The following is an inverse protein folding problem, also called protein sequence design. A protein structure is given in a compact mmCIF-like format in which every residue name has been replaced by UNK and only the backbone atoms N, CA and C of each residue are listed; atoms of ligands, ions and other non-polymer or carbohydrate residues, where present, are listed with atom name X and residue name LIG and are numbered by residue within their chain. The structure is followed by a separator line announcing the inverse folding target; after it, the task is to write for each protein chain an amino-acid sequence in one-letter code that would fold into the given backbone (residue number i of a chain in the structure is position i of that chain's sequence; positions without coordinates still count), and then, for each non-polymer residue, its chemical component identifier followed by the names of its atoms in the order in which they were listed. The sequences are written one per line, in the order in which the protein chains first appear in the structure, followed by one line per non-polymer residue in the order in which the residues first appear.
data_IF_160237055756
#
_entry.id   IF_160237055756
#
_cell.length_a   1.000
_cell.length_b   1.000
_cell.length_c   1.000
_cell.angle_alpha   90.00
_cell.angle_beta   90.00
_cell.angle_gamma   90.00
#
_symmetry.space_group_name_H-M   'P 1'
#
loop_
_entity.id
_entity.type
_entity.pdbx_description
1 polymer ?
#
# COMPACT_ATOMS: atom_id res chain seq x y z
N UNK A 1 4.71 1.64 8.11
CA UNK A 1 4.49 1.33 9.47
C UNK A 1 3.38 0.20 9.79
N UNK A 2 2.95 -0.79 8.88
CA UNK A 2 2.70 -2.10 8.99
C UNK A 2 3.65 -2.96 9.46
N UNK A 3 5.19 -3.21 9.09
CA UNK A 3 5.95 -3.85 9.77
C UNK A 3 6.17 -3.72 11.31
N UNK A 4 6.21 -3.03 11.67
CA UNK A 4 6.29 -2.11 13.23
C UNK A 4 5.53 -2.73 14.05
N UNK A 5 4.43 -2.91 13.50
CA UNK A 5 3.12 -3.74 14.59
C UNK A 5 2.99 -5.21 14.19
N UNK A 6 3.57 -5.83 13.41
CA UNK A 6 3.76 -7.06 13.82
C UNK A 6 4.98 -7.60 14.59
N UNK A 7 6.18 -6.59 14.40
CA UNK A 7 7.42 -7.00 15.20
C UNK A 7 6.85 -6.54 16.52
N UNK A 8 6.15 -5.34 17.16
CA UNK A 8 5.57 -5.13 18.23
C UNK A 8 4.20 -6.19 18.60
N UNK A 9 3.62 -6.58 18.14
CA UNK A 9 2.15 -7.79 18.41
C UNK A 9 3.28 -8.80 18.77
N UNK A 10 4.31 -9.77 18.28
CA UNK A 10 4.65 -10.76 18.01
C UNK A 10 5.73 -10.17 20.13
N UNK A 11 6.24 -8.98 20.19
CA UNK A 11 6.86 -8.90 21.29
C UNK A 11 6.24 -8.71 22.84
N UNK A 12 4.93 -8.30 22.60
CA UNK A 12 3.78 -8.01 23.25
C UNK A 12 3.37 -9.76 23.93
N UNK A 13 3.38 -10.78 22.78
CA UNK A 13 2.82 -12.19 23.16
C UNK A 13 4.32 -13.01 23.78
N UNK A 14 4.96 -12.44 23.92
CA UNK A 14 6.04 -13.12 25.40
C UNK A 14 6.15 -14.75 24.65
N UNK A 15 6.37 -14.77 23.01
CA UNK A 15 6.61 -16.65 22.69
C UNK A 15 8.24 -16.53 22.34
N UNK A 16 9.09 -16.80 23.24
CA UNK A 16 10.28 -17.02 22.60
C UNK A 16 10.79 -18.16 21.69
N UNK A 17 11.66 -18.10 20.41
CA UNK A 17 11.30 -19.67 19.26
C UNK A 17 11.31 -20.85 19.96
N UNK A 18 12.10 -20.45 21.34
CA UNK A 18 12.09 -21.93 22.13
C UNK A 18 10.93 -22.58 22.64
N UNK A 19 10.05 -21.51 23.15
CA UNK A 19 8.48 -22.16 23.66
C UNK A 19 7.55 -22.91 22.48
N UNK A 20 7.98 -22.75 20.91
CA UNK A 20 7.04 -23.45 19.63
C UNK A 20 8.18 -25.15 19.69
N UNK A 21 9.51 -24.75 19.92
CA UNK A 21 9.91 -26.63 19.96
C UNK A 21 9.30 -27.47 21.43
N UNK A 22 9.35 -26.93 22.10
CA UNK A 22 9.14 -27.63 23.27
C UNK A 22 7.53 -27.89 23.24
N UNK A 23 6.69 -27.35 22.91
CA UNK A 23 5.27 -27.73 22.42
C UNK A 23 4.38 -29.01 21.36
N UNK A 24 5.47 -28.44 20.36
CA UNK A 24 5.68 -29.73 19.28
C UNK A 24 6.25 -30.63 19.73
N UNK A 25 6.96 -30.78 20.52
CA UNK A 25 7.54 -32.60 20.77
C UNK A 25 6.80 -32.82 22.11
N UNK A 26 5.98 -32.42 22.73
CA UNK A 26 5.36 -32.81 23.64
C UNK A 26 3.72 -33.25 23.26
N UNK A 27 2.94 -33.36 22.30
CA UNK A 27 2.18 -33.08 21.66
C UNK A 27 2.13 -33.19 20.23
N UNK A 28 2.65 -34.32 19.48
CA UNK A 28 3.12 -35.24 18.48
C UNK A 28 2.46 -34.20 17.15
N UNK A 29 3.24 -33.45 16.95
CA UNK A 29 2.96 -32.79 15.51
C UNK A 29 1.69 -31.86 15.60
N UNK A 30 1.36 -30.27 15.91
CA UNK A 30 0.24 -29.94 15.72
C UNK A 30 0.62 -28.87 14.84
N UNK A 31 -0.74 -28.86 13.96
CA UNK A 31 -0.73 -28.28 12.72
C UNK A 31 -0.41 -26.60 13.09
N UNK A 32 -0.18 -25.87 12.20
CA UNK A 32 0.07 -24.09 12.29
C UNK A 32 -1.34 -23.63 12.44
N UNK A 33 -2.05 -24.05 13.14
CA UNK A 33 -3.56 -23.19 12.97
C UNK A 33 -4.14 -23.26 14.41
N UNK A 34 -2.92 -23.51 15.50
CA UNK A 34 -3.73 -23.07 17.08
C UNK A 34 -2.90 -21.68 17.12
N UNK A 35 -4.30 -21.19 17.14
CA UNK A 35 -4.62 -19.62 17.77
C UNK A 35 -3.96 -19.87 19.21
N UNK A 36 -2.40 -18.29 19.03
CA UNK A 36 -1.94 -18.29 20.80
C UNK A 36 -2.80 -17.91 21.56
N UNK A 37 -4.19 -17.82 21.15
CA UNK A 37 -4.84 -16.89 22.63
C UNK A 37 -5.49 -18.62 23.21
N UNK A 38 -5.81 -19.53 23.02
CA UNK A 38 -6.04 -20.94 23.30
C UNK A 38 -5.46 -21.24 25.08
N UNK A 39 -6.34 -21.73 25.59
CA UNK A 39 -6.18 -22.15 27.18
C UNK A 39 -5.20 -23.35 27.20
N UNK A 40 -3.72 -23.12 27.51
CA UNK A 40 -3.09 -24.27 28.06
C UNK A 40 -2.88 -24.96 28.72
N UNK A 41 -3.39 -24.29 30.13
CA UNK A 41 -2.82 -24.20 31.54
C UNK A 41 -4.29 -25.53 31.59
N UNK A 42 -5.25 -26.11 31.11
CA UNK A 42 -5.62 -27.17 31.79
C UNK A 42 -5.87 -28.27 29.95
N UNK A 43 -6.31 -29.50 30.00
CA UNK A 43 -6.06 -30.36 29.25
C UNK A 43 -8.06 -30.55 28.68
N UNK A 44 -8.62 -30.21 29.63
CA UNK A 44 -9.87 -30.08 29.63
C UNK A 44 -10.44 -28.71 28.91
N UNK A 45 -10.10 -27.49 29.47
CA UNK A 45 -10.47 -26.56 28.93
C UNK A 45 -9.72 -26.39 27.36
N UNK A 46 -8.19 -26.82 27.17
CA UNK A 46 -7.54 -27.08 25.56
C UNK A 46 -8.84 -27.90 24.89
N UNK A 47 -9.18 -29.28 25.08
CA UNK A 47 -10.03 -29.93 24.77
C UNK A 47 -11.59 -29.14 24.05
N UNK A 48 -11.82 -28.42 25.17
CA UNK A 48 -13.20 -27.97 25.02
C UNK A 48 -13.05 -26.47 23.57
N UNK A 49 -12.01 -25.84 23.76
CA UNK A 49 -11.63 -24.80 23.14
C UNK A 49 -11.54 -25.78 21.58
N UNK A 50 -10.91 -26.43 21.64
CA UNK A 50 -10.90 -27.62 20.21
C UNK A 50 -12.09 -27.60 19.88
N UNK A 51 -12.83 -28.14 20.69
CA UNK A 51 -14.29 -28.81 19.99
C UNK A 51 -15.23 -27.51 19.63
N UNK A 52 -15.26 -26.46 20.17
CA UNK A 52 -15.73 -25.32 19.60
C UNK A 52 -15.25 -24.85 18.55
N UNK A 53 -13.86 -24.80 17.54
CA UNK A 53 -13.47 -24.31 16.50
C UNK A 53 -13.95 -26.00 15.60
N UNK A 54 -14.53 -26.67 16.23
CA UNK A 54 -14.51 -27.72 15.22
C UNK A 54 -15.67 -27.11 13.64
N UNK A 55 -15.84 -28.33 12.77
CA UNK A 55 -16.05 -27.52 11.67
C UNK A 55 -17.62 -27.46 11.92
N UNK A 56 -17.79 -28.80 12.39
CA UNK A 56 -19.54 -29.39 12.75
C UNK A 56 -19.82 -28.24 13.49
N UNK A 57 -19.16 -27.53 14.87
CA UNK A 57 -19.85 -26.50 15.76
C UNK A 57 -20.44 -25.51 14.96
N UNK A 58 -18.72 -25.16 13.99
CA UNK A 58 -18.64 -23.45 13.29
C UNK A 58 -20.06 -23.68 12.16
N UNK A 59 -20.78 -25.01 11.37
CA UNK A 59 -21.87 -25.02 10.56
C UNK A 59 -23.09 -24.87 11.29
N UNK A 60 -22.98 -25.73 12.36
CA UNK A 60 -24.27 -25.02 13.13
C UNK A 60 -24.16 -23.77 13.66
N UNK A 61 -23.33 -23.29 14.10
CA UNK A 61 -23.59 -21.83 14.60
C UNK A 61 -24.11 -21.51 13.32
N UNK A 62 -23.57 -21.11 12.19
CA UNK A 62 -23.70 -20.52 10.88
C UNK A 62 -24.95 -20.64 10.70
N UNK A 63 -25.70 -22.09 10.37
CA UNK A 63 -26.90 -21.96 10.60
C UNK A 63 -28.30 -21.51 11.41
N UNK A 64 -27.67 -21.50 12.53
CA UNK A 64 -28.23 -21.21 13.71
C UNK A 64 -28.47 -18.91 13.54
N UNK A 65 -27.11 -18.62 13.08
CA UNK A 65 -27.80 -17.09 12.63
C UNK A 65 -28.41 -16.61 11.53
N UNK A 66 -28.40 -17.35 10.02
CA UNK A 66 -29.19 -17.83 9.07
C UNK A 66 -30.45 -17.69 9.60
N UNK A 67 -30.96 -18.98 10.07
CA UNK A 67 -32.06 -18.76 10.72
C UNK A 67 -32.59 -17.82 11.93
N UNK A 68 -32.10 -17.37 12.57
CA UNK A 68 -31.96 -15.84 13.02
C UNK A 68 -32.35 -14.41 12.62
N UNK A 69 -31.58 -14.69 11.86
CA UNK A 69 -31.91 -13.48 10.50
C UNK A 69 -33.02 -13.75 9.76
N UNK A 70 -33.61 -14.93 9.45
CA UNK A 70 -35.08 -15.32 8.82
C UNK A 70 -35.74 -14.91 9.96
N UNK A 71 -35.79 -15.23 11.32
CA UNK A 71 -36.69 -14.93 12.35
C UNK A 71 -36.55 -12.79 12.48
N UNK A 72 -35.60 -12.22 12.05
CA UNK A 72 -35.65 -10.85 11.95
C UNK A 72 -36.05 -10.69 10.75
N UNK A 73 -36.39 -10.79 9.77
CA UNK A 73 -36.94 -10.52 8.90
C UNK A 73 -38.35 -10.95 8.88
N UNK A 74 -39.19 -11.53 9.43
CA UNK A 74 -40.33 -12.43 9.47
C UNK A 74 -41.20 -11.08 10.67
N UNK A 75 -40.16 -10.74 11.78
CA UNK A 75 -40.46 -9.81 12.73
C UNK A 75 -40.93 -8.45 11.94
N UNK A 76 -39.70 -8.14 11.52
CA UNK A 76 -39.74 -6.50 11.17
C UNK A 76 -40.89 -6.36 10.28
N UNK A 77 -41.19 -7.22 9.34
CA UNK A 77 -42.19 -7.41 7.85
C UNK A 77 -43.46 -7.23 8.79
N UNK A 78 -43.67 -8.14 9.87
CA UNK A 78 -45.08 -8.28 10.50
C UNK A 78 -45.83 -7.02 11.03
N UNK A 79 -44.25 -6.35 11.36
CA UNK A 79 -44.78 -5.39 12.20
C UNK A 79 -44.88 -3.97 11.31
N UNK A 80 -44.49 -3.92 10.07
CA UNK A 80 -44.47 -3.07 8.92
C UNK A 80 -45.69 -2.57 8.00
N UNK A 81 -46.74 -3.59 8.46
CA UNK A 81 -48.11 -3.74 7.33
C UNK A 81 -49.32 -2.74 8.85
N UNK A 82 -49.78 -2.09 8.66
CA UNK A 82 -49.93 -0.95 9.77
C UNK A 82 -51.48 -1.63 10.50
N UNK A 83 -51.27 -1.28 11.92
CA UNK A 83 -52.53 -1.66 13.32
C UNK A 83 -52.32 -2.72 13.82
N UNK A 84 -52.16 -4.32 13.38
CA UNK A 84 -52.39 -5.21 14.51
C UNK A 84 -52.02 -6.26 13.87
N UNK A 85 -50.89 -6.75 13.60
CA UNK A 85 -50.41 -7.81 13.49
C UNK A 85 -49.43 -8.31 14.74
N UNK A 86 -49.98 -8.99 15.95
CA UNK A 86 -48.93 -9.48 16.70
C UNK A 86 -48.11 -10.08 15.63
N UNK A 87 -46.60 -10.66 17.05
CA UNK A 87 -45.57 -11.55 16.25
C UNK A 87 -46.25 -12.93 16.29
N UNK A 88 -45.87 -13.69 15.37
CA UNK A 88 -46.49 -14.96 15.95
C UNK A 88 -46.02 -15.66 17.01
N UNK A 89 -46.67 -16.04 18.42
CA UNK A 89 -45.94 -16.42 19.40
C UNK A 89 -44.82 -17.40 18.98
N UNK A 90 -44.53 -17.96 17.54
CA UNK A 90 -43.82 -19.76 17.41
C UNK A 90 -42.37 -18.79 17.62
N UNK A 91 -42.66 -17.67 16.47
CA UNK A 91 -41.73 -16.32 15.98
C UNK A 91 -41.09 -15.95 17.43
N UNK A 92 -41.59 -15.69 18.32
CA UNK A 92 -41.37 -15.04 19.68
C UNK A 92 -40.16 -16.12 20.56
N UNK A 93 -40.88 -17.64 20.56
CA UNK A 93 -40.37 -18.51 21.23
C UNK A 93 -39.15 -19.01 20.70
N UNK A 94 -39.10 -19.33 19.43
CA UNK A 94 -37.85 -19.26 18.44
C UNK A 94 -36.86 -18.23 19.00
N UNK A 95 -37.11 -16.79 18.75
CA UNK A 95 -36.24 -15.82 19.43
C UNK A 95 -35.70 -15.98 20.88
N UNK A 96 -36.68 -16.53 21.49
CA UNK A 96 -36.15 -16.76 23.19
C UNK A 96 -35.14 -17.69 22.80
N UNK A 97 -35.69 -19.00 22.47
CA UNK A 97 -34.94 -20.31 21.74
C UNK A 97 -33.47 -19.64 21.33
N UNK A 98 -33.31 -19.14 20.90
CA UNK A 98 -32.16 -18.14 19.62
C UNK A 98 -31.51 -17.81 20.69
N UNK A 99 -31.59 -16.59 21.41
CA UNK A 99 -31.46 -15.67 22.40
C UNK A 99 -30.68 -16.75 24.10
N UNK A 100 -31.20 -17.35 24.47
CA UNK A 100 -30.70 -18.63 24.85
C UNK A 100 -29.73 -18.99 24.71
N UNK A 101 -29.95 -19.59 23.56
CA UNK A 101 -28.41 -20.46 23.04
C UNK A 101 -27.35 -19.86 22.67
N UNK A 102 -27.29 -18.27 22.07
CA UNK A 102 -26.07 -18.06 22.36
C UNK A 102 -25.79 -17.30 23.69
N UNK A 103 -26.62 -17.20 24.68
CA UNK A 103 -26.29 -16.82 25.91
C UNK A 103 -25.43 -18.05 26.55
N UNK A 104 -25.66 -18.87 26.46
CA UNK A 104 -25.19 -20.41 26.67
C UNK A 104 -24.17 -20.62 26.06
N UNK A 105 -23.77 -20.48 24.64
CA UNK A 105 -22.26 -20.37 24.04
C UNK A 105 -21.64 -19.03 24.44
N UNK A 106 -21.70 -18.56 24.33
CA UNK A 106 -21.20 -16.70 25.36
C UNK A 106 -20.85 -17.55 27.08
N UNK A 107 -21.59 -18.31 27.60
CA UNK A 107 -21.37 -18.40 28.93
C UNK A 107 -20.11 -19.66 29.13
N UNK A 108 -20.44 -20.70 28.22
CA UNK A 108 -19.34 -21.30 27.68
C UNK A 108 -17.76 -20.72 27.21
N UNK A 109 -18.10 -19.89 25.96
CA UNK A 109 -16.78 -19.08 25.97
C UNK A 109 -16.05 -18.49 27.20
N UNK A 110 -16.62 -17.57 27.93
CA UNK A 110 -16.05 -17.43 29.09
C UNK A 110 -15.33 -18.48 29.54
N UNK A 111 -16.49 -19.80 29.79
CA UNK A 111 -15.80 -21.03 31.14
C UNK A 111 -14.32 -21.23 30.64
N UNK A 112 -14.50 -21.41 29.03
CA UNK A 112 -13.51 -22.09 28.40
C UNK A 112 -11.85 -20.78 28.07
N UNK A 113 -12.46 -19.87 27.74
CA UNK A 113 -11.29 -18.33 27.60
C UNK A 113 -10.66 -17.46 29.02
N UNK A 114 -11.89 -17.66 29.84
CA UNK A 114 -11.79 -16.76 30.75
C UNK A 114 -11.04 -14.99 30.67
N UNK A 115 -10.12 -14.54 31.05
CA UNK A 115 -9.63 -13.08 30.98
C UNK A 115 -9.18 -13.30 29.53
N UNK A 116 -8.83 -13.92 28.76
CA UNK A 116 -7.80 -14.39 27.71
C UNK A 116 -9.39 -13.91 26.48
N UNK A 117 -10.68 -13.59 26.61
CA UNK A 117 -11.66 -13.52 26.04
C UNK A 117 -11.68 -11.93 25.64
N UNK A 118 -10.99 -10.78 26.30
CA UNK A 118 -11.00 -9.56 26.24
C UNK A 118 -9.54 -9.32 25.89
N UNK A 119 -8.90 -10.19 25.69
CA UNK A 119 -7.81 -9.99 23.90
C UNK A 119 -8.39 -10.05 22.57
N UNK A 120 -9.33 -10.84 22.38
CA UNK A 120 -10.41 -10.99 21.46
C UNK A 120 -11.35 -9.67 21.14
N UNK A 121 -11.29 -9.07 19.97
CA UNK A 121 -12.01 -8.19 19.54
C UNK A 121 -13.47 -8.41 18.86
N UNK A 122 -13.01 -9.89 18.78
CA UNK A 122 -14.33 -10.59 17.99
C UNK A 122 -15.13 -11.66 18.93
N UNK A 123 -14.85 -11.81 20.09
CA UNK A 123 -15.21 -12.28 21.53
C UNK A 123 -15.88 -11.19 22.07
N UNK A 124 -15.20 -10.06 22.64
CA UNK A 124 -15.52 -8.80 23.06
C UNK A 124 -17.00 -8.21 22.05
N UNK A 125 -17.31 -8.16 21.05
CA UNK A 125 -17.92 -7.55 20.08
C UNK A 125 -19.29 -8.70 20.19
N UNK A 126 -18.70 -9.81 20.14
CA UNK A 126 -19.91 -11.12 20.60
C UNK A 126 -20.72 -10.69 21.44
N UNK A 127 -19.74 -10.77 22.49
CA UNK A 127 -20.26 -10.50 23.90
C UNK A 127 -20.99 -9.33 24.34
N UNK A 128 -20.61 -7.96 23.99
CA UNK A 128 -21.97 -6.99 23.62
C UNK A 128 -23.28 -7.24 22.87
N UNK A 129 -23.03 -7.49 21.76
CA UNK A 129 -24.20 -7.71 21.02
C UNK A 129 -25.48 -9.06 22.03
N UNK A 130 -25.10 -9.93 22.13
CA UNK A 130 -25.77 -10.93 23.16
C UNK A 130 -25.95 -10.44 24.53
N UNK A 131 -25.23 -9.34 25.48
CA UNK A 131 -25.56 -8.51 26.59
C UNK A 131 -26.64 -7.62 26.11
N UNK A 132 -26.62 -6.38 24.98
CA UNK A 132 -27.38 -5.72 24.95
C UNK A 132 -28.67 -6.81 24.47
N UNK A 133 -28.75 -7.99 23.75
CA UNK A 133 -29.86 -8.26 23.67
C UNK A 133 -30.59 -8.82 24.49
N UNK A 134 -29.85 -9.20 25.87
CA UNK A 134 -30.20 -9.82 26.78
C UNK A 134 -31.15 -8.74 28.21
N UNK A 135 -30.45 -7.75 27.83
CA UNK A 135 -30.75 -6.28 28.43
C UNK A 135 -31.75 -5.89 27.89
N UNK A 136 -32.08 -6.00 26.72
CA UNK A 136 -33.38 -5.59 26.03
C UNK A 136 -34.54 -5.95 25.84
N UNK A 137 -34.38 -7.71 26.45
CA UNK A 137 -35.61 -8.54 26.64
C UNK A 137 -35.72 -8.32 28.43
N UNK A 138 -34.31 -7.96 28.87
CA UNK A 138 -34.87 -7.78 31.07
C UNK A 138 -35.50 -6.55 30.78
N UNK A 139 -35.48 -5.38 30.03
CA UNK A 139 -36.14 -4.25 29.92
C UNK A 139 -37.91 -4.74 29.88
N UNK A 140 -37.83 -5.64 28.77
CA UNK A 140 -39.42 -5.72 28.07
C UNK A 140 -40.18 -6.41 29.04
N UNK A 141 -39.27 -7.16 29.83
CA UNK A 141 -40.29 -8.06 30.56
C UNK A 141 -40.39 -7.65 32.02
N UNK A 142 -39.29 -6.63 32.79
CA UNK A 142 -39.40 -6.01 34.18
C UNK A 142 -40.29 -4.39 33.83
N UNK A 143 -40.31 -4.01 32.95
CA UNK A 143 -40.34 -2.75 33.03
C UNK A 143 -42.13 -2.38 32.94
N UNK A 144 -42.59 -3.22 32.34
CA UNK A 144 -44.17 -3.32 32.71
C UNK A 144 -44.62 -2.25 30.97
N UNK A 145 -46.19 -2.10 31.16
CA UNK A 145 -46.77 -1.92 29.72
C UNK A 145 -46.70 0.43 30.51
N UNK A 146 -45.90 0.77 30.86
CA UNK A 146 -46.21 2.24 31.88
C UNK A 146 -45.49 3.20 30.97
N UNK A 147 -44.22 2.66 30.32
CA UNK A 147 -42.91 3.52 29.73
C UNK A 147 -43.58 3.76 28.00
N UNK A 148 -44.46 4.12 27.91
CA UNK A 148 -44.72 4.70 26.00
C UNK A 148 -43.78 5.11 25.66
N UNK A 149 -42.92 6.21 25.85
CA UNK A 149 -41.73 6.61 25.34
C UNK A 149 -40.30 6.05 25.01
N UNK A 150 -40.05 5.32 26.09
CA UNK A 150 -38.87 4.34 26.13
C UNK A 150 -39.02 2.74 24.73
N UNK A 151 -40.45 2.29 24.97
CA UNK A 151 -40.22 1.38 24.60
C UNK A 151 -40.47 1.38 22.74
N UNK A 152 -40.43 2.59 22.13
CA UNK A 152 -40.43 2.87 20.76
C UNK A 152 -38.93 2.73 20.85
N UNK A 153 -37.98 3.67 21.43
CA UNK A 153 -36.20 3.45 21.56
C UNK A 153 -36.02 1.75 21.51
N UNK A 154 -36.47 0.89 22.69
CA UNK A 154 -36.27 0.05 22.53
C UNK A 154 -36.81 -1.18 21.31
N UNK A 155 -37.89 -0.42 20.87
CA UNK A 155 -38.08 -1.26 19.35
C UNK A 155 -37.12 -1.08 18.58
N UNK A 156 -36.41 -0.28 18.01
CA UNK A 156 -35.35 0.46 17.17
C UNK A 156 -34.26 -0.39 17.68
N UNK A 157 -33.89 -0.37 19.22
CA UNK A 157 -32.44 -1.34 19.00
C UNK A 157 -32.93 -3.13 18.91
N UNK A 158 -34.15 -3.39 18.41
CA UNK A 158 -34.00 -4.53 18.34
C UNK A 158 -33.61 -4.86 16.72
N UNK A 159 -33.55 -4.12 16.34
CA UNK A 159 -32.65 -3.87 14.88
C UNK A 159 -31.01 -4.12 15.32
N UNK A 160 -30.22 -4.06 15.79
CA UNK A 160 -29.31 -4.13 16.56
C UNK A 160 -29.15 -5.37 16.25
N UNK A 161 -29.66 -6.56 16.77
CA UNK A 161 -29.60 -7.98 16.42
C UNK A 161 -29.04 -8.72 15.21
N UNK A 162 -28.99 -7.89 14.10
CA UNK A 162 -28.47 -8.09 12.89
C UNK A 162 -27.12 -7.97 12.89
N UNK A 163 -26.33 -7.20 13.70
CA UNK A 163 -25.45 -7.46 13.85
C UNK A 163 -24.74 -9.16 14.34
N UNK A 164 -25.86 -9.82 14.85
CA UNK A 164 -25.28 -11.16 14.57
C UNK A 164 -24.92 -11.96 13.18
N UNK A 165 -25.31 -11.48 12.43
CA UNK A 165 -25.57 -12.21 10.86
C UNK A 165 -23.84 -11.23 10.35
N UNK A 166 -23.16 -10.62 10.97
CA UNK A 166 -21.99 -9.96 10.79
C UNK A 166 -20.60 -10.59 11.18
N UNK A 167 -21.34 -11.43 12.05
CA UNK A 167 -20.31 -12.84 12.61
C UNK A 167 -20.58 -13.98 11.67
N UNK A 168 -21.53 -14.10 10.56
CA UNK A 168 -21.11 -15.13 9.42
C UNK A 168 -19.94 -14.84 8.36
N UNK A 169 -19.92 -13.13 8.44
CA UNK A 169 -19.06 -12.60 7.30
C UNK A 169 -17.79 -12.59 7.38
N UNK A 170 -17.57 -12.78 8.63
CA UNK A 170 -16.45 -13.22 10.01
C UNK A 170 -15.28 -14.42 9.66
N UNK A 171 -16.55 -15.20 9.62
CA UNK A 171 -15.84 -16.67 9.77
C UNK A 171 -15.98 -17.29 7.77
N UNK A 172 -15.63 -16.73 7.23
CA UNK A 172 -15.37 -16.64 5.94
C UNK A 172 -14.00 -15.68 5.87
N UNK A 173 -12.59 -16.59 5.37
CA UNK A 173 -11.44 -15.77 5.34
C UNK A 173 -11.78 -14.37 4.13
N UNK A 174 -12.33 -15.23 2.85
CA UNK A 174 -12.70 -14.23 2.28
C UNK A 174 -13.72 -13.44 2.34
N UNK A 175 -14.68 -13.27 2.69
CA UNK A 175 -15.68 -12.50 3.19
C UNK A 175 -15.28 -11.26 4.24
N UNK A 176 -14.14 -12.15 5.30
CA UNK A 176 -13.01 -11.02 5.97
C UNK A 176 -12.50 -10.20 5.50
N UNK A 177 -11.93 -10.51 4.66
CA UNK A 177 -10.95 -9.82 3.74
C UNK A 177 -11.67 -8.44 2.66
N UNK A 178 -12.60 -8.99 2.09
CA UNK A 178 -13.37 -8.23 1.30
C UNK A 178 -13.80 -6.90 2.37
N UNK A 179 -14.43 -7.07 3.77
CA UNK A 179 -14.90 -6.62 4.62
C UNK A 179 -13.77 -5.81 5.32
N UNK A 180 -12.31 -6.02 5.37
CA UNK A 180 -11.03 -5.48 5.84
C UNK A 180 -10.81 -4.10 4.99
N UNK A 181 -11.05 -4.75 3.73
CA UNK A 181 -10.71 -4.00 2.14
C UNK A 181 -11.61 -2.70 2.36
N UNK A 182 -13.32 -3.16 2.65
CA UNK A 182 -14.13 -2.06 2.23
C UNK A 182 -13.92 -1.13 3.48
N UNK A 183 -13.87 -1.66 4.85
CA UNK A 183 -13.39 -0.74 6.18
C UNK A 183 -12.45 0.40 5.85
N UNK A 184 -11.44 -0.39 4.74
CA UNK A 184 -10.29 0.56 4.61
C UNK A 184 -10.39 1.73 3.88
N UNK A 185 -11.39 1.34 2.59
CA UNK A 185 -11.54 2.05 1.94
C UNK A 185 -12.39 3.34 2.04
N UNK A 186 -13.31 3.03 3.09
CA UNK A 186 -13.96 4.13 3.95
C UNK A 186 -13.39 5.51 4.17
N UNK A 187 -12.39 5.40 4.73
CA UNK A 187 -11.15 6.67 5.75
C UNK A 187 -11.47 7.70 4.10
N UNK A 188 -11.44 7.06 3.00
CA UNK A 188 -11.19 7.99 1.94
C UNK A 188 -12.23 8.46 1.46
N UNK A 189 -13.39 7.89 1.21
CA UNK A 189 -14.92 7.94 0.61
C UNK A 189 -15.13 9.04 2.20
N UNK A 190 -15.25 8.75 3.77
CA UNK A 190 -15.42 9.79 4.27
C UNK A 190 -15.29 10.96 4.44
N UNK A 191 -13.63 11.51 3.80
CA UNK A 191 -13.31 13.02 3.64
C UNK A 191 -14.35 13.60 2.23
N UNK A 192 -14.33 12.56 1.38
CA UNK A 192 -15.08 13.63 0.59
C UNK A 192 -16.31 13.31 0.35
N UNK A 193 -17.16 12.99 1.24
CA UNK A 193 -18.56 12.87 1.79
C UNK A 193 -18.62 14.02 2.63
N UNK A 194 -17.87 14.61 3.78
CA UNK A 194 -18.07 15.83 4.24
C UNK A 194 -17.74 17.00 3.18
N UNK A 195 -16.67 16.72 2.52
CA UNK A 195 -16.63 17.58 1.19
C UNK A 195 -17.84 18.54 0.34
N UNK A 196 -18.45 17.22 0.45
CA UNK A 196 -20.02 17.20 -0.48
C UNK A 196 -20.86 17.90 0.34
N UNK A 197 -21.09 17.56 1.74
CA UNK A 197 -21.90 18.08 2.70
C UNK A 197 -21.28 19.35 3.10
N UNK A 198 -20.71 20.00 2.97
CA UNK A 198 -20.19 21.17 3.08
C UNK A 198 -20.40 21.98 2.09
N UNK A 199 -20.26 21.51 0.83
CA UNK A 199 -20.67 22.20 -0.09
C UNK A 199 -22.32 22.43 -0.35
N UNK A 200 -22.82 21.06 -0.16
CA UNK A 200 -24.17 21.16 -0.25
C UNK A 200 -24.87 22.47 0.97
N UNK A 201 -24.66 22.33 2.00
CA UNK A 201 -25.10 23.32 2.91
C UNK A 201 -24.80 24.82 2.67
N UNK A 202 -23.72 24.99 2.14
CA UNK A 202 -23.51 26.28 1.47
C UNK A 202 -24.37 26.84 0.62
N UNK A 203 -24.63 26.17 -0.44
CA UNK A 203 -25.14 26.25 -1.46
C UNK A 203 -27.06 25.83 -1.16
N UNK A 204 -26.79 25.53 0.13
CA UNK A 204 -28.58 25.01 0.48
C UNK A 204 -28.97 26.73 1.32
N UNK A 205 -27.78 27.27 2.49
CA UNK A 205 -28.10 28.21 2.62
C UNK A 205 -28.50 29.27 1.99
N UNK A 206 -27.78 29.64 0.70
CA UNK A 206 -28.40 30.53 -0.68
C UNK A 206 -29.24 30.46 -1.25
N UNK A 207 -29.92 29.02 -1.16
CA UNK A 207 -31.30 28.90 -1.39
C UNK A 207 -32.11 28.80 -0.61
N UNK A 208 -32.03 29.53 0.62
CA UNK A 208 -33.09 29.53 1.57
C UNK A 208 -33.26 31.74 1.72
N UNK A 209 -32.19 31.90 0.93
CA UNK A 209 -32.21 33.15 1.02
C UNK A 209 -32.53 33.96 -0.28
N UNK A 210 -32.22 32.88 -1.34
CA UNK A 210 -32.53 33.93 -2.65
C UNK A 210 -33.76 32.86 -3.26
N UNK A 211 -33.61 31.50 -3.36
CA UNK A 211 -34.36 30.67 -4.16
C UNK A 211 -35.74 31.04 -3.47
N UNK A 212 -35.54 30.27 -2.28
CA UNK A 212 -37.20 30.04 -1.75
C UNK A 212 -38.23 31.17 -2.01
N UNK A 213 -38.00 32.50 -1.88
CA UNK A 213 -38.98 33.80 -1.84
C UNK A 213 -39.54 33.38 -3.14
N UNK A 214 -39.12 33.42 -4.07
CA UNK A 214 -39.30 33.23 -5.90
C UNK A 214 -40.04 31.84 -5.77
N UNK A 215 -39.86 31.14 -5.12
CA UNK A 215 -40.42 29.51 -5.66
C UNK A 215 -41.70 29.18 -4.33
N UNK A 216 -41.30 29.83 -3.52
CA UNK A 216 -42.90 30.04 -2.80
C UNK A 216 -44.18 30.21 -3.50
N UNK A 217 -43.51 31.63 -3.94
CA UNK A 217 -44.89 32.03 -4.63
C UNK A 217 -45.02 31.85 -6.27
N UNK A 218 -44.42 30.72 -6.26
CA UNK A 218 -44.49 30.32 -8.19
C UNK A 218 -45.32 28.35 -7.86
N UNK A 219 -45.42 28.20 -6.32
CA UNK A 219 -45.14 26.60 -5.81
C UNK A 219 -46.61 26.70 -5.32
N UNK A 220 -47.09 27.29 -4.79
CA UNK A 220 -47.98 28.15 -3.74
C UNK A 220 -49.71 27.74 -3.96
N UNK A 221 -49.94 28.36 -5.19
CA UNK A 221 -50.83 28.45 -6.23
C UNK A 221 -50.82 27.00 -6.92
N UNK A 222 -49.87 26.29 -6.88
CA UNK A 222 -49.77 24.61 -7.85
C UNK A 222 -49.91 23.53 -7.08
N UNK A 223 -50.65 22.01 -7.89
CA UNK A 223 -50.70 20.89 -6.95
C UNK A 223 -49.80 20.62 -7.25
N UNK A 224 -48.79 20.85 -5.93
CA UNK A 224 -47.68 20.09 -5.17
C UNK A 224 -47.29 20.66 -3.82
N UNK A 225 -47.53 19.17 -3.34
CA UNK A 225 -47.36 19.62 -0.91
C UNK A 225 -46.25 19.94 -0.59
N UNK A 226 -44.76 19.47 -1.36
CA UNK A 226 -43.15 19.56 -1.05
C UNK A 226 -43.07 20.64 -1.73
N UNK A 227 -43.18 21.06 -2.91
CA UNK A 227 -42.90 21.90 -3.89
C UNK A 227 -42.25 23.56 -3.65
N UNK A 228 -43.77 24.23 -2.57
CA UNK A 228 -43.27 25.21 -2.22
C UNK A 228 -42.50 25.39 -1.02
N UNK A 229 -42.31 23.96 -0.12
CA UNK A 229 -41.12 24.04 0.86
C UNK A 229 -39.72 23.52 0.46
N UNK A 230 -39.75 23.57 -0.57
CA UNK A 230 -38.42 22.74 -1.23
C UNK A 230 -37.17 23.67 -0.63
N UNK A 231 -37.19 24.75 -0.55
CA UNK A 231 -35.85 25.36 0.11
C UNK A 231 -36.62 26.54 0.87
N UNK A 232 -37.48 25.84 2.26
CA UNK A 232 -38.09 27.11 3.14
C UNK A 232 -36.87 26.91 4.32
N UNK A 233 -35.92 26.34 4.40
CA UNK A 233 -35.17 26.12 5.58
C UNK A 233 -33.61 25.24 5.13
N UNK A 234 -32.41 25.25 5.66
CA UNK A 234 -31.03 25.04 5.26
C UNK A 234 -31.64 23.46 4.99
N UNK A 235 -32.59 22.58 5.94
CA UNK A 235 -32.08 21.21 5.97
C UNK A 235 -33.42 20.44 4.26
N UNK A 236 -34.17 21.11 4.40
CA UNK A 236 -35.16 20.86 2.97
C UNK A 236 -34.29 21.13 2.07
N UNK A 237 -33.69 22.51 1.92
CA UNK A 237 -32.92 22.89 0.55
C UNK A 237 -31.92 21.89 0.41
N UNK A 238 -31.11 21.38 1.63
CA UNK A 238 -29.97 20.24 1.30
C UNK A 238 -30.92 19.46 1.01
N UNK A 239 -31.67 18.89 1.47
CA UNK A 239 -32.70 17.36 1.17
C UNK A 239 -33.00 17.26 -0.74
N UNK A 240 -33.50 18.71 -0.93
CA UNK A 240 -33.59 19.22 -2.34
C UNK A 240 -32.45 18.67 -3.55
N UNK A 241 -31.53 19.82 -2.76
CA UNK A 241 -30.41 19.86 -3.69
C UNK A 241 -29.82 18.08 -4.08
N UNK A 242 -29.66 17.36 -2.82
CA UNK A 242 -29.51 15.95 -2.63
C UNK A 242 -30.04 15.27 -3.81
N UNK A 243 -31.63 15.46 -3.83
CA UNK A 243 -32.70 14.74 -4.28
C UNK A 243 -31.92 14.59 -6.10
N UNK A 244 -32.22 16.29 -6.40
CA UNK A 244 -32.45 16.36 -7.59
C UNK A 244 -30.59 16.77 -8.50
N UNK A 245 -29.47 16.51 -7.62
CA UNK A 245 -28.34 16.83 -8.35
C UNK A 245 -27.39 14.97 -7.31
N UNK A 246 -27.83 14.80 -6.54
CA UNK A 246 -26.87 13.47 -5.89
C UNK A 246 -27.69 11.97 -6.55
N UNK A 247 -28.98 12.72 -6.07
CA UNK A 247 -29.66 11.12 -6.98
C UNK A 247 -30.17 11.47 -7.97
N UNK A 248 -30.04 12.77 -8.72
CA UNK A 248 -30.60 12.83 -10.18
C UNK A 248 -32.05 12.73 -10.43
N UNK A 249 -32.49 13.26 -9.52
CA UNK A 249 -34.73 12.68 -9.84
C UNK A 249 -34.86 14.54 -10.17
N UNK A 250 -35.88 14.20 -10.98
CA UNK A 250 -36.44 15.25 -11.59
C UNK A 250 -36.04 16.69 -11.44
N UNK A 251 -35.05 17.40 -12.05
CA UNK A 251 -34.93 18.09 -11.30
C UNK A 251 -35.44 19.57 -11.76
N UNK A 252 -35.63 19.55 -13.44
CA UNK A 252 -36.53 20.16 -14.68
C UNK A 252 -38.31 20.22 -13.74
N UNK A 253 -38.43 19.71 -12.75
CA UNK A 253 -39.83 19.33 -12.63
C UNK A 253 -39.64 20.91 -11.44
N UNK A 254 -38.88 21.02 -10.92
CA UNK A 254 -38.89 22.02 -9.89
C UNK A 254 -38.04 23.63 -10.27
N UNK A 255 -37.69 23.33 -10.90
CA UNK A 255 -36.29 24.44 -11.32
C UNK A 255 -37.10 25.05 -12.32
N UNK A 256 -37.33 24.79 -13.58
CA UNK A 256 -37.94 25.12 -14.83
C UNK A 256 -38.99 26.30 -14.41
N UNK A 257 -40.28 25.83 -14.00
CA UNK A 257 -40.97 27.16 -13.51
C UNK A 257 -39.93 28.06 -12.98
N UNK A 258 -39.66 27.67 -11.93
CA UNK A 258 -38.22 29.03 -11.40
C UNK A 258 -37.91 29.92 -12.39
N UNK A 259 -36.86 29.53 -13.64
CA UNK A 259 -36.15 29.70 -14.55
C UNK A 259 -36.98 30.57 -15.41
N UNK A 260 -38.28 30.09 -15.84
CA UNK A 260 -39.17 30.70 -16.30
C UNK A 260 -39.77 32.04 -15.89
N UNK A 261 -39.64 32.20 -14.59
CA UNK A 261 -40.13 33.07 -14.09
C UNK A 261 -39.16 34.49 -13.47
N UNK A 262 -38.20 34.04 -12.94
CA UNK A 262 -36.93 34.69 -13.00
C UNK A 262 -35.28 33.83 -13.78
N UNK A 263 -35.17 34.18 -14.70
CA UNK A 263 -34.20 33.73 -15.68
C UNK A 263 -32.55 33.79 -14.77
N UNK A 264 -32.54 35.22 -14.12
CA UNK A 264 -30.79 35.04 -13.44
C UNK A 264 -30.89 33.88 -12.43
N UNK A 265 -31.78 33.24 -11.71
CA UNK A 265 -31.67 32.22 -10.79
C UNK A 265 -30.94 30.87 -11.67
N UNK A 266 -31.26 31.06 -13.09
CA UNK A 266 -29.92 30.15 -13.79
C UNK A 266 -28.67 30.20 -13.63
N UNK A 267 -28.31 31.09 -13.26
CA UNK A 267 -26.67 31.25 -12.18
C UNK A 267 -26.57 30.33 -10.97
N UNK A 268 -27.48 30.73 -9.90
CA UNK A 268 -27.72 29.51 -9.17
C UNK A 268 -27.52 27.97 -8.98
N UNK A 269 -28.41 27.54 -9.96
CA UNK A 269 -28.73 25.97 -10.73
C UNK A 269 -27.78 25.37 -11.52
N UNK A 270 -26.86 26.38 -11.74
CA UNK A 270 -25.91 26.32 -13.06
C UNK A 270 -24.77 25.89 -12.03
N UNK A 271 -24.52 26.97 -11.39
CA UNK A 271 -23.36 26.93 -9.65
C UNK A 271 -23.37 26.20 -9.00
N UNK A 272 -24.45 25.15 -8.35
CA UNK A 272 -24.98 24.12 -7.79
C UNK A 272 -24.52 22.95 -8.65
N UNK A 273 -24.94 23.06 -9.68
CA UNK A 273 -24.33 21.50 -10.70
C UNK A 273 -23.10 21.62 -10.76
N UNK A 274 -22.37 22.04 -10.85
CA UNK A 274 -21.33 22.50 -11.72
C UNK A 274 -20.23 22.09 -10.69
N UNK A 275 -20.76 22.72 -9.28
CA UNK A 275 -19.64 22.56 -8.03
C UNK A 275 -19.90 21.45 -7.08
N UNK A 276 -21.21 20.77 -6.95
CA UNK A 276 -21.60 19.88 -6.50
C UNK A 276 -21.02 18.22 -7.20
N UNK A 277 -21.33 18.37 -8.92
CA UNK A 277 -20.95 17.04 -9.85
C UNK A 277 -19.37 17.49 -9.36
N UNK A 278 -18.42 18.52 -9.38
CA UNK A 278 -17.11 18.68 -9.20
C UNK A 278 -16.86 17.99 -8.31
N UNK A 279 -17.07 18.57 -7.00
CA UNK A 279 -16.81 17.97 -5.49
C UNK A 279 -17.48 16.17 -5.69
N UNK A 280 -18.37 15.66 -5.89
CA UNK A 280 -18.47 14.46 -6.46
C UNK A 280 -17.89 13.85 -6.98
N UNK A 281 -16.46 14.26 -8.71
CA UNK A 281 -15.85 13.88 -9.18
C UNK A 281 -14.69 13.58 -8.81
N UNK A 282 -14.68 14.36 -7.90
CA UNK A 282 -13.48 14.40 -6.79
C UNK A 282 -13.14 13.22 -5.78
N UNK A 283 -14.42 12.88 -5.09
CA UNK A 283 -14.46 12.13 -4.45
C UNK A 283 -14.57 11.10 -4.84
N UNK A 284 -15.00 10.25 -6.28
CA UNK A 284 -14.63 9.37 -6.97
C UNK A 284 -13.06 9.57 -7.24
N UNK A 285 -12.68 10.23 -7.80
CA UNK A 285 -11.24 10.04 -7.68
C UNK A 285 -10.59 9.92 -6.85
N UNK A 286 -10.39 10.99 -5.76
CA UNK A 286 -10.09 10.16 -4.16
C UNK A 286 -10.14 8.59 -4.26
N UNK A 287 -11.68 8.34 -4.39
CA UNK A 287 -11.08 6.41 -4.12
C UNK A 287 -10.58 5.70 -5.17
N UNK A 288 -10.38 6.33 -6.53
CA UNK A 288 -9.96 5.50 -7.87
C UNK A 288 -8.14 5.82 -7.36
N UNK A 289 -7.56 6.93 -6.65
CA UNK A 289 -6.34 6.68 -6.34
C UNK A 289 -5.95 5.83 -5.42
N UNK A 290 -6.88 6.49 -4.19
CA UNK A 290 -6.75 5.45 -3.33
C UNK A 290 -5.95 3.90 -3.42
N UNK A 291 -7.40 3.18 -4.42
CA UNK A 291 -7.36 2.23 -4.78
C UNK A 291 -6.42 1.88 -5.70
N UNK A 292 -5.90 2.64 -6.55
CA UNK A 292 -4.31 2.82 -7.54
C UNK A 292 -3.07 2.54 -6.41
N UNK A 293 -3.37 3.43 -5.04
CA UNK A 293 -1.57 3.58 -4.61
C UNK A 293 -1.82 2.30 -4.08
N UNK A 294 -2.77 2.06 -2.87
CA UNK A 294 -3.02 0.47 -2.29
C UNK A 294 -2.37 -0.44 -3.34
N UNK A 295 -3.02 -0.62 -4.31
CA UNK A 295 -2.55 -2.02 -5.35
C UNK A 295 -1.16 -1.27 -5.70
N UNK A 296 -0.58 -0.22 -5.86
CA UNK A 296 1.08 -0.10 -5.88
C UNK A 296 1.73 -0.42 -4.69
N UNK A 297 1.45 -0.45 -3.64
CA UNK A 297 1.82 -0.65 -2.64
C UNK A 297 2.12 -1.65 -2.10
N UNK A 298 1.43 -2.61 -2.29
CA UNK A 298 1.64 -4.37 -2.29
C UNK A 298 2.22 -4.80 -3.02
N UNK A 299 2.60 -4.29 -4.46
CA UNK A 299 3.32 -4.33 -5.32
C UNK A 299 4.77 -4.12 -5.20
N UNK A 300 4.73 -2.78 -4.41
CA UNK A 300 6.20 -2.46 -4.19
C UNK A 300 6.95 -3.15 -3.21
N UNK A 301 6.11 -3.32 -1.96
CA UNK A 301 6.66 -3.83 -0.83
C UNK A 301 6.83 -5.80 -1.12
N UNK A 302 6.39 -6.38 -1.80
CA UNK A 302 6.35 -7.82 -2.53
C UNK A 302 7.57 -7.77 -3.34
N UNK A 303 8.03 -6.72 -3.99
CA UNK A 303 8.86 -6.17 -5.14
C UNK A 303 10.77 -5.89 -3.52
N UNK A 304 10.39 -5.26 -2.84
CA UNK A 304 11.35 -4.96 -2.17
C UNK A 304 11.77 -6.18 -1.06
N UNK A 305 10.76 -6.78 -0.96
CA UNK A 305 11.13 -8.44 0.10
C UNK A 305 11.94 -9.11 -1.20
N UNK A 306 11.65 -9.52 -2.84
CA UNK A 306 11.79 -10.36 -3.34
C UNK A 306 13.80 -9.58 -3.40
N UNK A 307 13.66 -8.31 -3.93
CA UNK A 307 15.09 -7.71 -3.84
C UNK A 307 15.97 -8.55 -2.93
N UNK A 308 15.44 -7.89 -1.66
CA UNK A 308 16.57 -8.64 -0.30
C UNK A 308 16.45 -9.97 -0.14
N UNK A 309 15.62 -10.69 -0.67
CA UNK A 309 16.08 -12.32 -0.87
C UNK A 309 17.39 -12.41 -1.73
N UNK A 310 16.97 -12.17 -3.18
CA UNK A 310 17.73 -12.05 -3.98
C UNK A 310 19.04 -11.14 -3.78
N UNK A 311 19.35 -10.44 -3.04
CA UNK A 311 20.33 -10.02 -1.90
C UNK A 311 20.90 -10.60 -1.64
N UNK A 312 20.36 -11.63 -0.37
CA UNK A 312 20.70 -12.38 0.55
C UNK A 312 21.26 -13.98 0.27
N UNK A 313 20.75 -14.25 -1.15
CA UNK A 313 21.17 -15.41 -2.09
C UNK A 313 22.41 -15.15 -2.84
N UNK A 314 22.57 -14.09 -3.25
CA UNK A 314 23.63 -13.64 -4.08
C UNK A 314 24.72 -13.53 -2.72
N UNK A 315 24.54 -12.92 -1.80
CA UNK A 315 25.71 -13.03 -0.47
C UNK A 315 26.08 -13.70 -0.28
N UNK A 316 25.39 -15.00 0.05
CA UNK A 316 25.29 -16.14 0.64
C UNK A 316 26.53 -17.45 -0.41
N UNK A 317 26.33 -16.88 -1.93
CA UNK A 317 27.00 -17.34 -2.76
C UNK A 317 28.42 -17.04 -2.78
N UNK A 318 28.17 -16.09 -2.87
CA UNK A 318 29.53 -14.78 -2.61
C UNK A 318 30.66 -15.37 -1.49
N UNK A 319 30.17 -15.54 -0.38
CA UNK A 319 30.30 -15.70 0.90
C UNK A 319 31.04 -17.29 0.74
N UNK A 320 30.71 -18.14 -0.12
CA UNK A 320 30.46 -19.56 -0.34
C UNK A 320 31.77 -19.37 -1.60
N UNK A 321 32.19 -18.90 -2.25
CA UNK A 321 33.14 -18.71 -3.20
C UNK A 321 34.54 -18.06 -2.40
N UNK A 322 34.08 -16.88 -1.17
CA UNK A 322 35.33 -16.50 -0.72
C UNK A 322 35.97 -17.82 -0.12
N UNK A 323 35.20 -18.27 0.59
CA UNK A 323 35.72 -19.93 1.37
C UNK A 323 36.41 -21.25 0.32
N UNK A 324 36.13 -20.91 -0.93
CA UNK A 324 36.11 -21.61 -1.65
C UNK A 324 37.88 -21.41 -2.31
N UNK A 325 38.04 -20.03 -1.98
CA UNK A 325 39.22 -19.24 -2.49
C UNK A 325 40.50 -19.63 -1.37
N UNK A 326 39.95 -18.77 -0.26
CA UNK A 326 40.80 -18.96 0.65
C UNK A 326 40.97 -20.80 0.78
N UNK A 327 42.87 -20.64 0.72
CA UNK A 327 43.26 -22.26 0.45
C UNK A 327 43.58 -22.61 1.43
N UNK A 328 44.43 -21.55 2.40
CA UNK A 328 45.02 -22.15 3.58
C UNK A 328 44.44 -21.74 4.87
N UNK A 329 42.77 -21.53 4.20
CA UNK A 329 42.25 -21.16 5.62
C UNK A 329 42.29 -20.21 6.88
N UNK A 330 43.46 -18.93 5.88
CA UNK A 330 43.93 -17.74 6.94
C UNK A 330 42.24 -17.21 7.21
N UNK A 331 41.35 -17.40 6.68
CA UNK A 331 39.65 -16.61 6.77
C UNK A 331 39.90 -15.30 5.75
N UNK A 332 40.96 -14.90 4.94
CA UNK A 332 41.16 -13.87 4.06
C UNK A 332 41.39 -14.25 2.58
N UNK A 333 41.43 -13.40 1.69
CA UNK A 333 41.83 -13.94 0.00
C UNK A 333 42.87 -13.32 -0.08
N UNK A 334 44.31 -14.00 -0.11
CA UNK A 334 45.37 -12.72 -0.51
C UNK A 334 45.43 -12.53 -2.20
N UNK A 335 46.26 -11.50 -2.77
CA UNK A 335 46.40 -11.60 -3.86
C UNK A 335 47.16 -12.99 -4.91
N UNK A 336 47.61 -13.89 -4.39
CA UNK A 336 48.20 -14.91 -5.14
C UNK A 336 46.85 -16.32 -5.20
N UNK A 337 45.74 -16.01 -4.03
CA UNK A 337 44.75 -16.61 -4.05
C UNK A 337 43.82 -16.06 -4.95
N UNK A 338 43.49 -15.43 -4.63
CA UNK A 338 42.76 -14.65 -6.09
C UNK A 338 43.25 -14.85 -7.56
N UNK A 339 44.05 -14.45 -7.82
CA UNK A 339 44.77 -14.58 -9.20
C UNK A 339 44.65 -16.25 -9.61
N UNK A 340 45.48 -17.35 -8.60
CA UNK A 340 44.92 -18.66 -8.93
C UNK A 340 43.97 -19.17 -9.10
N UNK A 341 42.79 -18.26 -8.41
CA UNK A 341 40.95 -18.73 -8.56
C UNK A 341 41.04 -18.37 -9.82
N UNK A 342 41.18 -17.40 -10.30
CA UNK A 342 40.76 -17.07 -11.58
C UNK A 342 41.18 -18.02 -12.69
N UNK A 343 42.31 -18.62 -12.46
CA UNK A 343 42.73 -19.83 -13.40
C UNK A 343 42.80 -20.97 -13.03
N UNK A 344 42.24 -21.43 -11.65
CA UNK A 344 41.65 -22.57 -11.35
C UNK A 344 40.16 -22.88 -11.37
N UNK A 345 39.51 -21.88 -10.85
CA UNK A 345 37.98 -22.22 -10.51
C UNK A 345 37.11 -21.44 -11.82
N UNK A 346 36.69 -22.43 -12.61
CA UNK A 346 35.76 -21.97 -13.90
C UNK A 346 34.67 -21.20 -13.20
N UNK A 347 34.07 -21.05 -12.28
CA UNK A 347 32.83 -20.74 -11.89
C UNK A 347 33.27 -19.07 -11.31
N UNK A 348 34.20 -18.90 -10.91
CA UNK A 348 34.34 -17.39 -10.34
C UNK A 348 35.12 -17.00 -11.46
N UNK A 349 35.82 -17.95 -12.56
CA UNK A 349 36.73 -17.30 -13.81
C UNK A 349 35.17 -16.99 -14.21
N UNK A 350 34.35 -17.57 -14.57
CA UNK A 350 33.34 -16.86 -15.61
C UNK A 350 32.59 -15.84 -15.03
N UNK A 351 32.62 -15.77 -13.89
CA UNK A 351 31.89 -14.94 -13.60
C UNK A 351 31.91 -13.53 -13.54
N UNK A 352 33.69 -13.01 -12.94
CA UNK A 352 34.79 -12.17 -13.80
C UNK A 352 34.74 -12.07 -14.84
N UNK A 353 34.82 -13.15 -15.82
CA UNK A 353 34.77 -12.41 -17.87
C UNK A 353 33.64 -12.37 -17.55
N UNK A 354 31.94 -12.29 -16.86
CA UNK A 354 30.85 -12.17 -17.47
C UNK A 354 30.71 -10.36 -16.69
N UNK A 355 31.00 -10.37 -16.00
CA UNK A 355 31.60 -8.60 -15.34
C UNK A 355 32.56 -7.40 -16.85
N UNK A 356 33.33 -8.27 -17.63
CA UNK A 356 34.11 -7.91 -18.38
C UNK A 356 35.55 -7.85 -18.23
N UNK A 357 36.03 -8.34 -16.45
CA UNK A 357 37.16 -8.42 -16.15
C UNK A 357 38.00 -9.53 -16.97
N UNK A 358 39.17 -9.28 -17.52
CA UNK A 358 40.05 -10.15 -17.77
C UNK A 358 41.60 -10.48 -17.06
N UNK A 359 41.90 -11.58 -17.33
CA UNK A 359 43.10 -11.77 -16.81
C UNK A 359 44.19 -10.59 -16.43
N UNK A 360 44.20 -9.65 -17.04
CA UNK A 360 44.92 -8.41 -16.81
C UNK A 360 44.37 -7.19 -16.35
N UNK A 361 43.19 -7.30 -15.55
CA UNK A 361 42.54 -6.71 -14.85
C UNK A 361 42.82 -6.68 -13.48
N UNK A 362 43.21 -8.28 -13.10
CA UNK A 362 43.46 -8.60 -11.61
C UNK A 362 43.58 -7.92 -11.37
N UNK A 363 44.85 -7.47 -11.03
CA UNK A 363 45.92 -6.49 -10.34
C UNK A 363 44.87 -4.85 -9.97
N UNK A 364 44.17 -4.32 -11.05
CA UNK A 364 43.22 -3.32 -10.22
C UNK A 364 41.76 -4.06 -10.02
N UNK A 365 41.56 -4.69 -10.05
CA UNK A 365 40.08 -5.69 -9.12
C UNK A 365 40.41 -6.16 -7.88
N UNK A 366 42.07 -6.63 -7.93
CA UNK A 366 42.24 -6.68 -6.27
C UNK A 366 42.27 -5.12 -5.59
N UNK A 367 43.13 -4.04 -6.37
CA UNK A 367 42.78 -2.89 -5.56
C UNK A 367 41.26 -1.81 -5.37
N UNK A 368 40.84 -2.47 -6.09
CA UNK A 368 39.16 -2.06 -5.72
C UNK A 368 38.22 -2.63 -4.59
N UNK A 369 38.71 -4.12 -4.76
CA UNK A 369 38.39 -5.20 -3.56
C UNK A 369 38.99 -5.05 -2.04
N UNK A 370 40.38 -4.66 -2.22
CA UNK A 370 41.11 -4.14 -0.50
C UNK A 370 40.98 -2.78 -0.33
N UNK A 371 39.62 -2.60 0.73
CA UNK A 371 39.10 -1.26 0.56
C UNK A 371 39.74 -0.41 1.85
N UNK A 372 40.68 -1.36 3.10
CA UNK A 372 41.48 -0.55 3.80
C UNK A 372 43.13 -0.89 3.57
N UNK A 373 43.56 -1.14 2.04
CA UNK A 373 44.73 -0.85 1.62
C UNK A 373 45.55 -2.07 2.52
N UNK A 374 45.00 -3.65 3.41
CA UNK A 374 45.81 -3.98 4.21
C UNK A 374 46.38 -5.15 3.24
N UNK A 375 46.63 -5.37 2.16
CA UNK A 375 46.87 -6.07 1.33
C UNK A 375 46.44 -7.43 1.59
N UNK A 376 45.02 -7.84 1.44
CA UNK A 376 44.51 -8.96 2.17
C UNK A 376 42.75 -8.74 2.12
N UNK A 377 42.13 -9.56 0.82
CA UNK A 377 40.58 -9.63 0.95
C UNK A 377 39.62 -9.96 1.91
N UNK A 378 39.09 -9.49 3.22
CA UNK A 378 38.43 -10.09 4.63
C UNK A 378 37.54 -10.33 3.61
N UNK A 379 36.30 -11.52 3.93
CA UNK A 379 35.28 -12.01 3.24
C UNK A 379 33.65 -10.66 3.32
N UNK A 380 33.62 -9.77 4.15
CA UNK A 380 33.28 -9.04 3.78
C UNK A 380 33.51 -7.79 2.89
N UNK A 381 34.64 -7.47 2.81
CA UNK A 381 34.87 -6.92 1.83
C UNK A 381 34.64 -7.17 0.08
N UNK A 382 35.56 -8.59 -0.03
CA UNK A 382 34.94 -9.38 -1.03
C UNK A 382 33.56 -9.08 -1.49
N UNK A 383 32.43 -9.58 -0.44
CA UNK A 383 31.34 -9.43 -0.72
C UNK A 383 30.66 -8.54 -1.11
N UNK A 384 31.47 -7.01 -0.57
CA UNK A 384 30.69 -5.79 -0.71
C UNK A 384 30.81 -5.36 -2.15
N UNK A 385 32.27 -5.26 -2.43
CA UNK A 385 33.18 -4.86 -3.37
C UNK A 385 32.60 -5.17 -4.98
N UNK A 386 32.58 -6.91 -4.69
CA UNK A 386 32.23 -7.96 -6.17
C UNK A 386 30.40 -7.55 -6.00
N UNK A 387 29.48 -7.20 -5.29
CA UNK A 387 28.79 -6.89 -5.01
C UNK A 387 28.46 -5.69 -5.84
N UNK A 388 28.65 -4.59 -5.80
CA UNK A 388 28.73 -3.48 -6.09
C UNK A 388 29.74 -3.23 -7.84
N UNK A 389 30.59 -4.47 -7.78
CA UNK A 389 30.94 -4.49 -9.18
C UNK A 389 30.20 -4.91 -10.29
N UNK A 390 29.18 -5.78 -9.80
CA UNK A 390 28.15 -6.82 -10.75
C UNK A 390 26.82 -5.86 -11.03
N UNK A 391 26.82 -4.80 -9.66
CA UNK A 391 25.47 -4.06 -9.94
C UNK A 391 25.89 -2.85 -10.77
N UNK A 392 24.46 -2.51 -11.86
CA UNK A 392 24.69 -2.23 -13.41
C UNK A 392 24.96 -0.75 -13.37
N UNK A 393 25.57 -0.18 -12.21
CA UNK A 393 25.86 1.70 -12.15
C UNK A 393 27.26 1.20 -11.78
N UNK A 394 28.07 0.79 -11.54
CA UNK A 394 29.25 0.55 -11.44
C UNK A 394 30.24 0.32 -13.06
N UNK A 395 29.63 -0.73 -13.39
CA UNK A 395 30.30 -1.30 -14.27
C UNK A 395 30.47 -0.73 -15.91
N UNK A 396 29.30 0.66 -15.79
CA UNK A 396 29.40 1.59 -17.12
C UNK A 396 30.76 1.93 -16.67
N UNK A 397 31.16 2.93 -14.87
CA UNK A 397 31.65 3.47 -14.72
C UNK A 397 33.15 2.39 -14.67
N UNK A 398 33.40 1.64 -14.91
CA UNK A 398 34.76 0.52 -14.57
C UNK A 398 35.10 0.62 -16.34
N UNK A 399 33.98 0.50 -17.25
CA UNK A 399 33.89 0.34 -18.80
C UNK A 399 34.66 1.65 -19.66
N UNK A 400 34.48 2.88 -18.69
CA UNK A 400 35.16 4.42 -19.09
C UNK A 400 36.92 4.26 -18.71
N UNK A 401 36.51 3.93 -17.51
CA UNK A 401 37.83 3.84 -16.72
C UNK A 401 38.43 2.92 -17.23
N UNK A 402 38.67 1.72 -17.53
CA UNK A 402 39.49 1.04 -18.82
C UNK A 402 39.93 1.57 -19.96
N UNK A 403 38.62 2.30 -20.58
CA UNK A 403 38.78 3.12 -21.91
C UNK A 403 39.91 4.38 -21.82
N UNK A 404 39.53 4.71 -21.18
CA UNK A 404 40.68 6.29 -20.71
C UNK A 404 41.88 5.32 -20.28
N UNK A 405 42.14 4.38 -19.53
CA UNK A 405 43.87 3.76 -19.55
C UNK A 405 44.23 3.25 -20.66
N UNK A 406 43.17 2.71 -21.20
CA UNK A 406 43.86 2.56 -22.60
C UNK A 406 44.37 3.47 -23.69
N UNK A 407 43.18 4.45 -23.89
CA UNK A 407 43.62 5.73 -24.46
C UNK A 407 45.18 6.57 -23.86
N UNK A 408 44.95 6.50 -22.16
CA UNK A 408 46.61 7.02 -21.64
C UNK A 408 47.49 6.15 -22.36
N UNK A 409 47.37 5.34 -21.97
CA UNK A 409 48.44 4.28 -22.75
C UNK A 409 48.80 4.02 -23.97
N UNK A 410 48.09 4.46 -24.92
CA UNK A 410 48.04 4.79 -26.29
C UNK A 410 48.65 6.55 -26.56
N UNK A 411 48.59 6.94 -25.77
CA UNK A 411 48.89 8.42 -25.81
C UNK A 411 50.85 8.59 -25.02
N UNK A 412 50.91 7.40 -24.34
CA UNK A 412 52.32 7.74 -23.93
C UNK A 412 53.28 7.01 -24.88
N UNK A 413 52.87 5.89 -25.42
CA UNK A 413 53.57 5.28 -26.60
C UNK A 413 53.77 6.16 -27.80
N UNK A 414 52.30 6.61 -28.17
CA UNK A 414 52.80 8.13 -29.30
C UNK A 414 53.32 8.58 -28.66
N UNK A 415 53.65 9.57 -27.88
CA UNK A 415 54.43 10.65 -27.07
C UNK A 415 56.13 9.98 -27.37
N UNK A 416 56.24 8.84 -26.82
CA UNK A 416 57.37 8.25 -26.78
C UNK A 416 58.00 7.83 -28.12
N UNK A 417 57.00 7.65 -29.30
CA UNK A 417 57.48 7.70 -30.29
C UNK A 417 57.95 8.78 -30.74
N UNK A 418 56.90 9.89 -30.77
CA UNK A 418 57.28 11.35 -31.18
C UNK A 418 58.41 11.97 -30.34
N UNK A 419 58.66 11.36 -29.28
CA UNK A 419 60.20 12.25 -28.80
C UNK A 419 61.60 11.11 -29.48
N UNK A 420 61.37 10.31 -30.00
CA UNK A 420 62.14 9.54 -30.47
C UNK A 420 62.70 9.97 -31.70
N UNK A 421 61.56 10.26 -32.36
CA UNK A 421 61.48 11.07 -34.07
C UNK A 421 62.05 11.88 -33.82
N UNK A 422 61.53 13.15 -32.81
CA UNK A 422 62.20 14.50 -32.56
C UNK A 422 63.35 14.35 -32.46
N UNK A 423 64.61 13.28 -31.59
CA UNK A 423 65.49 13.51 -31.50
C UNK A 423 66.24 12.73 -32.66
N UNK A 424 66.17 11.80 -33.33
CA UNK A 424 66.07 11.62 -34.85
C UNK A 424 66.63 12.89 -35.21
N UNK A 425 65.35 14.03 -35.57
CA UNK A 425 65.73 14.91 -36.48
C UNK A 425 66.30 16.20 -36.07
N UNK A 426 66.37 15.81 -34.47
CA UNK A 426 67.41 17.28 -34.22
C UNK A 426 68.98 16.87 -34.23
N UNK A 427 69.12 15.04 -34.86
CA UNK A 427 70.42 15.27 -34.95
C UNK A 427 70.87 15.61 -36.70
N UNK A 428 69.75 15.62 -37.31
CA UNK A 428 69.49 16.26 -38.74
C UNK A 428 69.68 17.40 -39.05
N UNK A 429 70.82 18.61 -38.94
CA UNK A 429 70.79 19.76 -39.08
C UNK A 429 72.02 20.16 -39.95
N UNK A 430 71.72 20.19 -41.63
CA UNK A 430 72.85 20.82 -42.21
C UNK A 430 73.18 22.39 -41.83
N UNK A 431 74.39 22.45 -42.60
CA UNK A 431 74.98 23.66 -42.08
C UNK A 431 74.42 24.53 -43.21
N UNK A 432 73.12 25.76 -42.43
CA UNK A 432 72.69 26.55 -43.22
C UNK A 432 73.51 27.94 -43.55
N UNK A 433 74.33 28.09 -42.93
CA UNK A 433 75.42 29.79 -42.91
C UNK A 433 76.12 29.38 -44.13
N UNK A 434 76.66 28.38 -44.70
CA UNK A 434 77.42 28.21 -46.43
C UNK A 434 76.77 28.83 -47.45
N UNK A 435 75.58 28.99 -47.27
CA UNK A 435 74.46 29.38 -48.75
C UNK A 435 74.26 30.35 -48.53
N UNK A 436 74.02 31.24 -47.10
CA UNK A 436 73.60 32.78 -46.95
C UNK A 436 75.05 33.59 -47.89
N UNK A 437 76.25 32.97 -47.50
CA UNK A 437 77.37 33.67 -48.35
C UNK A 437 77.25 33.80 -49.99
N UNK A 438 76.37 32.51 -50.43
CA UNK A 438 76.37 32.63 -51.97
C UNK A 438 75.25 33.57 -52.60
N UNK A 439 74.55 33.74 -51.60
CA UNK A 439 73.40 34.39 -51.65
C UNK A 439 73.46 35.75 -52.28
N UNK A 440 74.61 36.38 -51.31
CA UNK A 440 74.70 38.21 -50.67
C UNK A 440 75.32 38.31 -52.42
N UNK A 441 76.46 37.29 -52.64
CA UNK A 441 77.22 37.54 -54.09
C UNK A 441 76.13 38.12 -55.58
N UNK A 442 74.58 37.42 -55.28
CA UNK A 442 73.83 37.23 -56.55
C UNK A 442 73.21 37.99 -56.55
N UNK A 443 72.67 39.13 -55.75
CA UNK A 443 71.39 39.98 -55.85
C UNK A 443 72.33 41.24 -55.97
N UNK A 444 73.03 41.75 -56.90
CA UNK A 444 73.63 43.24 -57.17
C UNK A 444 72.55 42.86 -58.79
N UNK A 445 71.90 42.48 -59.13
CA UNK A 445 71.08 42.34 -60.37
C UNK A 445 69.57 42.12 -60.17
N UNK A 446 68.95 43.27 -60.48
CA UNK A 446 67.63 43.50 -61.06
C UNK A 446 66.89 43.87 -60.14
N UNK A 447 65.82 45.00 -59.72
CA UNK A 447 64.82 45.74 -59.99
C UNK A 447 63.56 44.72 -60.11
N UNK A 448 62.53 45.55 -58.86
CA UNK A 448 61.51 46.57 -59.23
C UNK A 448 60.54 45.76 -59.40
N UNK A 449 59.15 46.50 -59.13
CA UNK A 449 57.88 46.52 -59.46
C UNK A 449 57.07 44.86 -58.98
N UNK A 450 55.55 44.74 -58.46
CA UNK A 450 54.43 45.52 -58.18
C UNK A 450 53.73 44.77 -57.36
N UNK A 451 53.29 45.18 -56.46
CA UNK A 451 51.62 45.48 -56.02
C UNK A 451 50.46 45.17 -56.40
N UNK A 452 50.44 44.41 -55.19
CA UNK A 452 49.08 44.86 -54.61
C UNK A 452 47.49 44.45 -54.81
N UNK A 453 46.63 44.43 -53.71
CA UNK A 453 45.41 44.17 -53.08
C UNK A 453 44.79 42.25 -53.97
N UNK A 454 44.05 41.93 -53.83
CA UNK A 454 42.45 42.58 -53.83
C UNK A 454 41.46 41.60 -52.16
N UNK A 455 40.64 42.66 -51.66
CA UNK A 455 39.72 42.00 -50.79
C UNK A 455 38.12 41.82 -51.73
N UNK A 456 36.99 41.18 -51.25
CA UNK A 456 36.12 41.09 -51.52
C UNK A 456 35.37 39.96 -51.89
N UNK A 457 34.38 39.80 -51.98
CA UNK A 457 33.09 40.10 -51.08
C UNK A 457 32.08 38.78 -50.65
N UNK A 458 31.45 38.52 -50.03
CA UNK A 458 29.69 38.12 -49.23
C UNK A 458 29.22 37.98 -50.59
#
# INVERSE_FOLDING_TARGET
MRGIMRGRISALLGMSPAMKTQQSAKWGGIPDMLDPRMPTDSPIRFKLAVLSKSLTAEIILGLMIAFNVGLIIIEVDSGAVGVEREIPAWVEAANLIMLGTFSLELLFKCAVYQSKIFLDAFHLIDAFVVLLDLSIYAVEEFAGMEATSAFSAVRLLRIIRILRAVRLLRKSRELSMLMLSFLASLSAVFWGVIMVIVMVTLWAILAVQLIHPINYRIWVDRDCERCPHAFESVWQSALTLLQTVIAGDSWGHLALPILEAEPITLIYFAGVIVSVDLAMLNLILAVIVDSAQDARSVSDHERAVQMEKDFNQATQQLYRLCRRLDLDNSGKIDPSEFVRGFEQDQDFADCLKGMGIGGRDLEWVLSILDKDDSGDISPDEFVDQLYKLRTHETHQILSTLTDVRKLLRELAVTQAGVIMHNTEMSNWQPNLADDEAKLRAFSSRDTASEVSCVDCIT
#
